data_IF_608111657477
#
_entry.id   IF_608111657477
#
_cell.length_a   1.000
_cell.length_b   1.000
_cell.length_c   1.000
_cell.angle_alpha   90.00
_cell.angle_beta   90.00
_cell.angle_gamma   90.00
#
_symmetry.space_group_name_H-M   'P 1'
#
loop_
_entity.id
_entity.type
_entity.pdbx_description
1 polymer ?
#
# COMPACT_ATOMS: atom_id res chain seq x y z
N UNK A 1 -16.06 -14.62 -3.64
CA UNK A 1 -15.35 -15.57 -2.66
C UNK A 1 -16.64 -17.08 -3.06
N UNK A 2 -17.66 -17.07 -3.58
CA UNK A 2 -18.29 -17.70 -3.93
C UNK A 2 -17.68 -18.98 -5.53
N UNK A 3 -17.02 -17.81 -5.57
CA UNK A 3 -16.10 -18.49 -6.98
C UNK A 3 -15.05 -19.26 -6.85
N UNK A 4 -14.31 -19.00 -5.95
CA UNK A 4 -13.05 -19.61 -5.01
C UNK A 4 -13.07 -21.23 -4.49
N UNK A 5 -14.45 -21.15 -4.06
CA UNK A 5 -15.01 -21.96 -3.14
C UNK A 5 -15.91 -23.13 -4.47
N UNK A 6 -16.25 -22.52 -5.54
CA UNK A 6 -16.83 -23.35 -6.35
C UNK A 6 -15.17 -24.55 -7.33
N UNK A 7 -14.51 -23.92 -7.35
CA UNK A 7 -13.05 -24.53 -8.00
C UNK A 7 -12.34 -25.23 -6.52
N UNK A 8 -13.38 -25.59 -5.19
CA UNK A 8 -12.74 -26.50 -4.37
C UNK A 8 -11.48 -25.74 -3.72
N UNK A 9 -11.26 -24.51 -3.33
CA UNK A 9 -10.30 -23.69 -2.85
C UNK A 9 -10.61 -23.49 -1.71
N UNK A 10 -9.83 -23.48 -0.47
CA UNK A 10 -9.75 -23.04 1.00
C UNK A 10 -10.66 -21.11 0.42
N UNK A 11 -10.79 -20.80 1.52
CA UNK A 11 -10.64 -19.39 1.68
C UNK A 11 -10.87 -18.25 3.16
N UNK A 12 -9.65 -17.77 3.06
CA UNK A 12 -9.61 -16.84 4.25
C UNK A 12 -10.47 -15.37 3.63
N UNK A 13 -11.11 -14.84 4.59
CA UNK A 13 -11.66 -13.17 4.34
C UNK A 13 -11.08 -12.69 5.50
N UNK A 14 -10.01 -11.04 5.06
CA UNK A 14 -9.79 -10.35 6.44
C UNK A 14 -10.40 -8.96 6.02
N UNK A 15 -11.11 -8.15 6.60
CA UNK A 15 -11.80 -7.20 6.31
C UNK A 15 -11.37 -6.00 7.40
N UNK A 16 -11.13 -6.14 8.25
CA UNK A 16 -10.35 -5.28 9.33
C UNK A 16 -9.19 -5.66 9.96
N UNK A 17 -8.17 -4.78 10.57
CA UNK A 17 -6.66 -5.12 11.15
C UNK A 17 -6.77 -5.71 12.22
N UNK A 18 -7.96 -5.66 13.29
CA UNK A 18 -8.17 -6.61 14.67
C UNK A 18 -8.17 -7.87 14.74
N UNK A 19 -8.04 -8.47 13.47
CA UNK A 19 -7.56 -9.87 13.25
C UNK A 19 -6.76 -10.50 12.21
N UNK A 20 -6.10 -9.00 11.47
CA UNK A 20 -5.43 -9.51 10.46
C UNK A 20 -3.81 -10.20 10.33
N UNK A 21 -3.40 -10.30 11.07
CA UNK A 21 -2.33 -10.90 12.09
C UNK A 21 -2.24 -12.56 11.87
N UNK A 22 -3.11 -12.56 12.67
CA UNK A 22 -3.63 -13.81 12.68
C UNK A 22 -4.47 -14.99 11.57
N UNK A 23 -5.07 -13.95 11.16
CA UNK A 23 -5.60 -14.05 9.80
C UNK A 23 -4.62 -14.57 8.21
N UNK A 24 -3.75 -13.81 8.40
CA UNK A 24 -2.49 -14.23 7.76
C UNK A 24 -1.34 -15.28 8.02
N UNK A 25 -1.32 -15.71 9.24
CA UNK A 25 -0.32 -16.98 9.55
C UNK A 25 -1.67 -18.05 9.44
N UNK A 26 -2.84 -17.87 9.65
CA UNK A 26 -3.60 -18.95 9.17
C UNK A 26 -3.35 -19.18 7.53
N UNK A 27 -3.48 -18.44 6.93
CA UNK A 27 -3.73 -18.71 5.37
C UNK A 27 -1.84 -19.30 4.91
N UNK A 28 -0.81 -18.66 6.07
CA UNK A 28 0.41 -19.03 5.66
C UNK A 28 0.60 -20.33 5.87
N UNK A 29 0.20 -20.78 7.01
CA UNK A 29 0.06 -22.14 7.93
C UNK A 29 -0.71 -23.39 6.85
N UNK A 30 -1.86 -22.66 6.10
CA UNK A 30 -2.86 -23.57 5.42
C UNK A 30 -1.62 -24.68 4.56
N UNK A 31 -2.07 -26.15 4.95
CA UNK A 31 -1.74 -27.20 4.26
C UNK A 31 -2.64 -26.86 2.56
N UNK A 32 -1.94 -26.60 1.43
CA UNK A 32 -2.22 -26.67 0.05
C UNK A 32 -3.22 -25.22 -0.35
N UNK A 33 -3.82 -25.09 -1.42
CA UNK A 33 -4.14 -23.69 -2.32
C UNK A 33 -5.28 -23.02 -1.65
N UNK A 34 -5.40 -21.86 -1.07
CA UNK A 34 -6.13 -20.88 -0.20
C UNK A 34 -5.64 -19.75 -1.10
N UNK A 35 -7.07 -18.98 -1.15
CA UNK A 35 -7.48 -17.58 -1.87
C UNK A 35 -7.46 -16.68 -0.05
N UNK A 36 -6.53 -16.31 -0.22
CA UNK A 36 -6.84 -14.98 0.60
C UNK A 36 -7.20 -13.42 0.40
N UNK A 37 -8.44 -13.24 0.69
CA UNK A 37 -9.33 -12.16 0.44
C UNK A 37 -9.38 -11.07 1.20
N UNK A 38 -8.58 -10.15 0.98
CA UNK A 38 -8.59 -8.99 1.33
C UNK A 38 -9.38 -7.47 1.10
N UNK A 39 -10.39 -7.07 2.17
CA UNK A 39 -10.98 -5.80 1.49
C UNK A 39 -10.49 -4.54 2.73
N UNK A 40 -10.21 -3.74 1.89
CA UNK A 40 -9.50 -2.44 1.89
C UNK A 40 -10.42 -1.17 1.30
N UNK A 41 -9.79 -0.01 1.64
CA UNK A 41 -10.55 0.72 1.46
C UNK A 41 -10.31 1.10 -0.12
N UNK A 42 -11.45 1.65 -1.55
CA UNK A 42 -10.85 1.74 -2.63
C UNK A 42 -10.51 3.34 -2.81
N UNK A 43 -10.27 4.27 -1.58
CA UNK A 43 -9.79 5.46 -1.84
C UNK A 43 -8.11 4.98 -0.89
N UNK A 44 -7.99 4.42 -0.56
CA UNK A 44 -6.41 4.56 -0.27
C UNK A 44 -5.39 4.51 -1.57
N UNK A 45 -4.25 5.99 -0.90
CA UNK A 45 -3.26 5.89 -2.16
C UNK A 45 -2.07 5.32 -1.48
N UNK A 46 -1.64 4.90 -2.72
CA UNK A 46 -0.29 4.77 -2.28
C UNK A 46 0.64 5.77 -2.41
N UNK A 47 1.09 6.09 -1.31
CA UNK A 47 2.26 7.56 -1.13
C UNK A 47 3.28 7.41 -0.16
N UNK A 48 4.49 7.46 -0.03
CA UNK A 48 4.37 9.12 -1.07
C UNK A 48 4.83 8.25 -2.40
N UNK A 49 4.12 9.41 -3.50
CA UNK A 49 4.48 9.49 -4.88
C UNK A 49 4.62 10.43 -5.83
N UNK A 50 5.54 10.48 -6.45
CA UNK A 50 5.98 11.40 -7.52
C UNK A 50 4.95 11.30 -8.88
N UNK A 51 4.59 12.79 -8.49
CA UNK A 51 3.98 12.75 -10.17
C UNK A 51 4.35 13.24 -11.04
N UNK A 52 3.60 12.73 -12.26
CA UNK A 52 4.22 13.01 -13.71
C UNK A 52 4.73 14.65 -13.84
N UNK A 53 5.86 14.93 -14.29
CA UNK A 53 6.45 16.49 -14.46
C UNK A 53 7.15 17.31 -12.95
N UNK A 54 6.85 16.06 -11.98
CA UNK A 54 7.95 16.73 -11.07
C UNK A 54 8.90 16.04 -10.84
N UNK A 55 10.07 16.54 -9.85
CA UNK A 55 11.30 16.05 -10.01
C UNK A 55 11.21 14.73 -8.95
N UNK A 56 12.22 13.76 -8.95
CA UNK A 56 12.06 12.71 -7.92
C UNK A 56 12.10 13.27 -6.11
N UNK A 57 13.12 14.34 -5.80
CA UNK A 57 13.06 14.48 -4.47
C UNK A 57 11.78 15.48 -4.37
N UNK A 58 10.71 15.44 -4.71
CA UNK A 58 9.55 16.39 -4.01
C UNK A 58 8.41 15.21 -4.65
N UNK A 59 8.29 13.95 -3.77
CA UNK A 59 7.30 13.07 -4.26
C UNK A 59 5.34 13.70 -3.43
N UNK A 60 4.26 13.53 -3.99
CA UNK A 60 3.31 14.00 -3.01
C UNK A 60 2.90 12.89 -1.90
N UNK A 61 2.49 13.17 -0.89
CA UNK A 61 1.85 14.92 -0.49
C UNK A 61 3.44 15.99 -0.21
N UNK A 62 2.81 16.99 -0.77
CA UNK A 62 3.56 17.89 -0.81
C UNK A 62 4.29 18.11 0.73
N UNK A 63 5.94 18.28 1.26
CA UNK A 63 6.29 18.83 2.33
C UNK A 63 6.09 20.44 2.33
N UNK A 64 6.17 20.94 3.73
CA UNK A 64 6.41 22.07 3.37
C UNK A 64 7.48 22.80 2.72
N UNK A 65 7.54 24.01 2.36
CA UNK A 65 8.89 24.18 1.67
C UNK A 65 9.97 24.63 1.99
N UNK A 66 9.74 25.13 2.98
CA UNK A 66 11.17 25.45 4.61
C UNK A 66 12.02 24.34 4.81
N UNK A 67 10.64 23.12 5.80
CA UNK A 67 11.26 21.57 5.65
C UNK A 67 11.94 20.87 4.71
N UNK A 68 11.19 21.26 3.15
CA UNK A 68 11.68 20.35 2.35
C UNK A 68 13.16 21.03 1.88
N UNK A 69 13.51 22.51 1.53
CA UNK A 69 14.72 22.76 1.62
C UNK A 69 15.28 22.23 2.31
N UNK A 70 15.40 22.30 3.89
CA UNK A 70 16.25 22.29 5.20
C UNK A 70 16.55 20.68 5.09
N UNK A 71 15.64 19.93 4.55
CA UNK A 71 16.24 17.99 4.39
C UNK A 71 17.36 18.12 3.05
N UNK A 72 17.37 19.35 2.09
CA UNK A 72 18.28 18.86 0.99
C UNK A 72 19.74 19.09 0.97
N UNK A 73 20.30 17.76 0.41
CA UNK A 73 21.85 17.97 1.02
C UNK A 73 22.25 18.98 -0.31
N UNK A 74 21.73 19.32 -1.66
CA UNK A 74 22.11 20.37 -2.48
C UNK A 74 20.83 20.82 -3.08
N UNK A 75 21.04 22.20 -3.79
CA UNK A 75 20.25 22.51 -4.75
C UNK A 75 19.34 22.00 -5.18
N UNK A 76 17.89 22.30 -5.04
CA UNK A 76 16.87 21.38 -5.35
C UNK A 76 16.60 21.57 -6.98
N UNK A 77 15.94 20.55 -7.65
CA UNK A 77 15.58 21.03 -9.03
C UNK A 77 14.50 22.03 -9.29
N UNK A 78 14.77 23.49 -9.72
CA UNK A 78 13.65 24.18 -9.94
C UNK A 78 12.27 24.14 -9.81
N UNK A 79 12.20 22.89 -10.39
CA UNK A 79 10.52 21.99 -10.73
C UNK A 79 10.01 21.81 -9.38
N UNK A 80 11.02 21.56 -8.17
CA UNK A 80 10.37 21.50 -6.92
C UNK A 80 10.08 22.77 -5.91
N UNK A 81 10.05 23.95 -6.46
CA UNK A 81 10.41 24.92 -5.86
C UNK A 81 9.38 25.82 -6.06
#
# INVERSE_FOLDING_TARGET
MKIARAYGLAVATIKTHRAMARKIRAVLDHAGPILCNLEFDPGQRIVPMVKAGRPIEDPQPLMDRNEFRANMIVTPDPRSL
#
